data_IF_617219084048
#
_entry.id   IF_617219084048
#
_cell.length_a   1.000
_cell.length_b   1.000
_cell.length_c   1.000
_cell.angle_alpha   90.00
_cell.angle_beta   90.00
_cell.angle_gamma   90.00
#
_symmetry.space_group_name_H-M   'P 1'
#
loop_
_entity.id
_entity.type
_entity.pdbx_description
1 polymer ?
#
# COMPACT_ATOMS: atom_id res chain seq x y z
N UNK A 1 0.02 -4.09 6.49
CA UNK A 1 1.03 -5.35 6.56
C UNK A 1 2.07 -5.48 6.64
N UNK A 2 3.16 -5.37 7.30
CA UNK A 2 4.81 -4.99 7.41
C UNK A 2 4.90 -3.47 8.32
N UNK A 3 5.46 -3.10 7.83
CA UNK A 3 5.96 -1.83 8.80
C UNK A 3 6.48 -1.79 10.19
N UNK A 4 6.70 -3.32 10.77
CA UNK A 4 7.48 -3.19 11.98
C UNK A 4 8.23 -2.57 12.75
N UNK A 5 8.83 -1.22 11.80
CA UNK A 5 9.61 -0.11 12.27
C UNK A 5 8.69 0.70 12.99
N UNK A 6 7.54 0.80 12.69
CA UNK A 6 5.87 1.80 12.95
C UNK A 6 6.37 2.99 12.37
N UNK A 7 7.05 3.62 11.50
CA UNK A 7 6.82 4.80 10.56
C UNK A 7 5.86 4.91 9.67
N UNK A 8 5.06 4.16 9.62
CA UNK A 8 3.45 3.89 8.76
C UNK A 8 2.30 4.05 9.58
N UNK A 9 2.86 3.49 10.87
CA UNK A 9 1.69 3.69 11.67
C UNK A 9 1.48 4.89 12.70
N UNK A 10 2.82 5.72 12.88
CA UNK A 10 3.11 6.63 13.07
C UNK A 10 2.52 7.96 12.47
N UNK A 11 2.38 7.98 11.30
CA UNK A 11 1.96 8.96 10.74
C UNK A 11 0.33 8.98 10.05
N UNK A 12 -0.27 7.31 10.65
CA UNK A 12 -1.13 6.92 10.39
C UNK A 12 -2.25 7.61 11.57
N UNK A 13 -1.31 7.38 12.76
CA UNK A 13 -2.03 8.18 13.85
C UNK A 13 -2.09 9.53 14.27
N UNK A 14 -1.50 9.89 13.78
CA UNK A 14 -1.71 11.36 13.70
C UNK A 14 -3.10 12.24 12.94
N UNK A 15 -4.06 11.50 12.21
CA UNK A 15 -5.18 11.37 11.58
C UNK A 15 -6.10 11.14 13.22
N UNK A 16 -6.91 12.40 13.33
CA UNK A 16 -7.86 12.37 14.45
C UNK A 16 -8.91 11.20 14.38
N UNK A 17 -9.36 10.82 12.95
CA UNK A 17 -10.46 9.87 12.45
C UNK A 17 -9.80 8.61 12.85
N UNK A 18 -8.78 8.69 13.03
CA UNK A 18 -8.55 7.04 12.91
C UNK A 18 -9.30 6.83 14.43
N UNK A 19 -10.10 5.37 14.15
CA UNK A 19 -10.43 4.82 15.18
C UNK A 19 -9.31 3.60 15.60
N UNK A 20 -9.09 2.74 14.56
CA UNK A 20 -8.07 1.73 14.73
C UNK A 20 -6.62 1.69 13.45
N UNK A 21 -5.46 1.02 14.17
CA UNK A 21 -4.55 0.43 13.63
C UNK A 21 -3.95 -0.86 14.00
N UNK A 22 -4.06 -1.77 12.91
CA UNK A 22 -3.97 -3.39 13.33
C UNK A 22 -2.62 -3.02 12.44
N UNK A 23 -1.15 -3.41 12.78
CA UNK A 23 0.02 -3.46 12.21
C UNK A 23 -0.22 -5.38 11.96
N UNK A 24 0.05 -6.23 11.39
CA UNK A 24 0.92 -7.69 10.83
C UNK A 24 2.06 -7.67 10.60
N UNK A 25 3.06 -7.79 11.60
CA UNK A 25 4.35 -7.55 11.02
C UNK A 25 4.66 -9.05 11.45
N UNK A 26 5.47 -10.11 10.60
CA UNK A 26 5.69 -11.86 10.49
C UNK A 26 6.90 -12.06 11.30
N UNK A 27 7.57 -11.09 11.74
CA UNK A 27 8.98 -10.98 12.31
C UNK A 27 8.55 -9.82 13.40
N UNK A 28 8.63 -10.77 14.48
CA UNK A 28 8.82 -10.19 16.09
C UNK A 28 10.25 -9.68 16.47
N UNK A 29 10.94 -9.67 16.15
CA UNK A 29 12.22 -9.19 16.46
C UNK A 29 12.94 -8.11 15.86
N UNK A 30 11.55 -7.98 14.33
CA UNK A 30 11.93 -6.29 13.14
C UNK A 30 11.49 -5.55 14.76
N UNK A 31 9.82 -5.66 15.43
CA UNK A 31 9.33 -4.79 16.06
C UNK A 31 9.98 -4.77 17.35
N UNK A 32 11.19 -5.83 17.79
CA UNK A 32 12.04 -5.86 19.17
C UNK A 32 13.28 -4.99 18.85
N UNK A 33 13.97 -4.59 17.33
CA UNK A 33 14.82 -4.32 17.39
C UNK A 33 14.29 -2.84 16.67
N UNK A 34 13.18 -2.50 16.29
CA UNK A 34 12.58 -1.01 16.37
C UNK A 34 12.01 -0.29 17.53
N UNK A 35 11.96 -0.95 18.59
CA UNK A 35 11.70 -0.30 20.77
C UNK A 35 12.86 -0.23 20.65
N UNK A 36 13.83 -0.95 20.28
CA UNK A 36 15.05 -0.42 21.22
C UNK A 36 15.91 0.47 19.82
N UNK A 37 15.87 0.82 19.17
CA UNK A 37 16.90 1.58 17.92
C UNK A 37 15.94 3.05 17.70
N UNK A 38 14.88 3.05 17.75
CA UNK A 38 14.11 3.76 16.87
C UNK A 38 12.68 4.10 17.77
N UNK A 39 13.29 4.74 19.27
CA UNK A 39 12.16 4.91 20.42
C UNK A 39 11.27 6.12 20.39
N UNK A 40 11.90 7.00 19.46
CA UNK A 40 11.04 8.59 19.06
C UNK A 40 10.03 7.82 18.20
N UNK A 41 9.72 6.88 17.44
CA UNK A 41 8.82 6.44 16.62
C UNK A 41 7.81 5.86 17.35
N UNK A 42 8.67 4.26 17.81
CA UNK A 42 7.82 3.32 18.17
C UNK A 42 6.88 3.37 19.75
N UNK A 43 7.50 4.67 20.64
CA UNK A 43 7.03 4.52 22.12
C UNK A 43 5.83 5.46 21.41
N UNK A 44 5.50 6.39 21.32
CA UNK A 44 3.95 7.09 20.89
C UNK A 44 2.96 6.25 20.53
N UNK A 45 3.53 5.55 19.15
CA UNK A 45 2.69 4.44 18.74
C UNK A 45 2.02 3.63 19.33
N UNK A 46 3.25 2.92 20.40
CA UNK A 46 2.47 1.39 21.32
C UNK A 46 1.93 2.12 22.45
N UNK A 47 1.77 3.40 22.88
CA UNK A 47 1.57 4.19 23.83
C UNK A 47 -0.28 4.32 23.44
N UNK A 48 -0.33 4.74 21.95
CA UNK A 48 -1.80 5.16 21.44
C UNK A 48 -2.58 3.79 21.00
N UNK A 49 -3.83 4.12 22.45
CA UNK A 49 -4.85 2.85 22.68
C UNK A 49 -5.64 2.36 21.23
N UNK A 50 -5.44 3.33 20.40
CA UNK A 50 -5.99 2.60 18.84
C UNK A 50 -5.01 2.02 18.19
N UNK A 51 -3.65 1.14 18.67
CA UNK A 51 -2.98 0.86 18.04
C UNK A 51 -2.65 -0.79 18.59
N UNK A 52 -2.76 -1.84 17.83
CA UNK A 52 -2.48 -3.05 17.95
C UNK A 52 -1.41 -3.44 17.09
N UNK A 53 -0.84 -4.20 17.58
CA UNK A 53 0.21 -5.24 16.90
C UNK A 53 0.36 -6.50 16.82
N UNK A 54 0.04 -7.05 15.67
CA UNK A 54 0.17 -8.43 15.42
C UNK A 54 1.28 -9.27 15.18
N UNK A 55 1.27 -10.46 15.89
CA UNK A 55 2.78 -11.38 15.14
C UNK A 55 1.97 -12.30 14.36
N UNK A 56 1.89 -12.10 12.66
CA UNK A 56 1.37 -13.32 12.05
C UNK A 56 1.75 -12.79 10.87
N UNK A 57 1.55 -14.40 10.08
CA UNK A 57 1.89 -13.74 8.55
C UNK A 57 0.85 -13.33 7.59
N UNK A 58 1.17 -11.95 7.28
CA UNK A 58 0.03 -11.24 6.32
C UNK A 58 -1.24 -11.56 5.26
N UNK A 59 -0.65 -12.89 5.13
CA UNK A 59 -1.18 -13.47 4.27
C UNK A 59 -2.59 -14.34 5.12
N UNK A 60 -1.99 -15.15 5.62
CA UNK A 60 -2.84 -15.75 6.83
C UNK A 60 -3.53 -14.81 6.98
N UNK A 61 -3.22 -13.77 7.91
CA UNK A 61 -4.15 -12.79 8.32
C UNK A 61 -5.16 -12.70 7.46
N UNK A 62 -4.75 -11.48 6.67
CA UNK A 62 -5.92 -11.39 5.71
C UNK A 62 -7.14 -12.69 4.98
N UNK A 63 -6.63 -13.37 5.26
CA UNK A 63 -7.22 -15.14 5.12
C UNK A 63 -8.51 -15.33 5.90
N UNK A 64 -8.00 -14.82 7.36
CA UNK A 64 -8.96 -15.44 8.28
C UNK A 64 -9.50 -14.64 8.98
N UNK A 65 -8.51 -13.23 8.91
CA UNK A 65 -9.80 -11.93 9.87
C UNK A 65 -11.16 -11.76 9.09
N UNK A 66 -11.75 -11.92 10.19
CA UNK A 66 -13.57 -10.88 9.89
C UNK A 66 -13.56 -9.71 9.95
N UNK A 67 -12.62 -9.01 10.17
CA UNK A 67 -12.55 -7.59 10.70
C UNK A 67 -12.54 -6.99 8.93
N UNK A 68 -13.01 -5.80 9.01
CA UNK A 68 -13.04 -4.79 7.71
C UNK A 68 -12.31 -3.48 8.41
N UNK A 69 -11.64 -3.41 7.32
CA UNK A 69 -10.52 -2.00 7.09
C UNK A 69 -11.11 -1.26 6.41
N UNK A 70 -11.26 0.00 6.51
CA UNK A 70 -11.11 1.49 5.41
C UNK A 70 -9.95 1.60 4.58
N UNK A 71 -8.65 1.16 5.25
CA UNK A 71 -7.86 1.43 4.26
C UNK A 71 -6.70 0.25 4.63
N UNK A 72 -6.33 -0.72 3.38
CA UNK A 72 -5.12 -1.41 4.48
C UNK A 72 -3.80 -0.73 3.12
N UNK A 73 -2.78 -1.13 4.06
CA UNK A 73 -1.32 -0.51 3.49
C UNK A 73 -0.46 -1.57 4.21
N UNK A 74 0.36 -1.88 3.01
CA UNK A 74 1.18 -3.10 2.61
C UNK A 74 2.75 -2.54 2.69
N UNK A 75 3.09 -2.16 3.64
CA UNK A 75 4.59 -1.84 3.60
C UNK A 75 5.58 -3.58 4.38
N UNK A 76 5.75 -4.27 3.02
CA UNK A 76 6.66 -5.32 2.99
C UNK A 76 7.78 -5.03 2.53
N UNK A 77 9.15 -5.95 2.44
CA UNK A 77 9.80 -5.83 1.62
C UNK A 77 9.71 -6.32 0.24
N UNK A 78 10.80 -6.51 -0.72
CA UNK A 78 10.72 -6.49 -2.28
C UNK A 78 9.97 -7.86 -2.08
N UNK A 79 9.33 -8.19 -3.46
CA UNK A 79 8.72 -9.94 -3.91
C UNK A 79 9.91 -10.76 -3.84
N UNK A 80 10.82 -11.32 -2.70
CA UNK A 80 11.94 -12.01 -2.49
C UNK A 80 11.92 -13.09 -1.46
N UNK A 81 11.44 -13.84 -1.22
CA UNK A 81 11.55 -15.01 -0.11
C UNK A 81 10.36 -14.90 0.45
N UNK A 82 10.15 -14.53 1.98
CA UNK A 82 9.25 -14.79 2.42
C UNK A 82 7.76 -13.79 1.64
N UNK A 83 8.25 -12.43 1.63
CA UNK A 83 7.62 -11.43 1.32
C UNK A 83 6.56 -11.70 -0.39
N UNK A 84 7.17 -12.65 -0.83
CA UNK A 84 6.95 -12.72 -1.99
C UNK A 84 5.18 -12.87 -2.02
N UNK A 85 4.45 -13.46 -1.22
CA UNK A 85 3.28 -14.06 -1.29
C UNK A 85 2.31 -12.81 -1.25
N UNK A 86 2.66 -11.47 -0.95
CA UNK A 86 2.12 -10.15 -0.51
C UNK A 86 1.91 -9.61 -1.84
N UNK A 87 2.62 -9.88 -2.65
CA UNK A 87 2.35 -9.60 -4.49
C UNK A 87 1.49 -10.52 -4.80
N UNK A 88 0.94 -11.65 -5.19
CA UNK A 88 0.32 -12.04 -5.40
C UNK A 88 -1.40 -11.97 -5.95
N UNK A 89 -2.08 -11.86 -6.54
CA UNK A 89 -3.06 -11.75 -6.87
C UNK A 89 -4.09 -11.99 -6.11
N UNK A 90 -3.63 -13.59 -5.55
CA UNK A 90 -4.60 -13.92 -4.17
C UNK A 90 -4.47 -13.48 -3.13
N UNK A 91 -3.27 -12.54 -2.78
CA UNK A 91 -3.03 -11.63 -1.28
C UNK A 91 -4.07 -10.55 -1.72
N UNK A 92 -4.11 -9.71 -2.82
CA UNK A 92 -4.71 -8.32 -3.26
C UNK A 92 -6.44 -8.85 -3.22
N UNK A 93 -6.67 -10.41 -3.50
CA UNK A 93 -7.94 -10.27 -3.27
C UNK A 93 -8.43 -10.75 -2.06
N UNK A 94 -7.92 -11.11 -1.20
CA UNK A 94 -8.20 -11.23 0.19
C UNK A 94 -8.39 -10.00 0.88
N UNK A 95 -7.01 -9.51 0.51
CA UNK A 95 -7.15 -7.65 1.04
C UNK A 95 -8.38 -7.05 0.55
N UNK A 96 -9.17 -7.56 -0.84
CA UNK A 96 -10.46 -6.17 -1.08
C UNK A 96 -11.25 -7.25 -0.55
N UNK A 97 -11.29 -8.40 -0.20
CA UNK A 97 -12.40 -8.84 0.75
C UNK A 97 -12.36 -8.52 1.90
N UNK A 98 -11.23 -8.01 3.05
CA UNK A 98 -11.31 -7.39 4.28
C UNK A 98 -10.83 -5.88 3.75
N UNK A 99 -11.69 -5.12 2.84
CA UNK A 99 -11.83 -3.76 2.40
C UNK A 99 -13.41 -3.54 2.66
N UNK A 100 -13.46 -2.28 3.70
CA UNK A 100 -15.09 -2.20 3.65
C UNK A 100 -15.50 -1.21 1.93
N UNK A 101 -16.87 -1.49 1.68
CA UNK A 101 -17.57 -0.20 0.31
C UNK A 101 -16.51 0.81 0.57
N UNK A 102 -15.54 0.82 -0.85
CA UNK A 102 -15.16 2.13 -1.19
C UNK A 102 -13.70 2.28 -0.69
N UNK A 103 -13.18 1.06 0.38
CA UNK A 103 -11.73 1.35 0.88
C UNK A 103 -10.59 1.23 -0.28
N UNK A 104 -9.76 1.71 0.76
CA UNK A 104 -8.13 2.01 -0.47
C UNK A 104 -7.31 1.21 0.44
N UNK A 105 -6.94 0.17 -0.81
CA UNK A 105 -5.34 -0.72 -0.86
C UNK A 105 -4.25 0.33 -0.98
N UNK A 106 -2.82 0.46 -0.40
CA UNK A 106 -1.67 1.11 -1.29
C UNK A 106 -0.34 0.02 -0.89
N UNK A 107 -0.01 0.21 -1.81
CA UNK A 107 1.41 -1.09 -1.95
C UNK A 107 2.29 -0.51 -1.92
N UNK A 108 3.76 -1.39 -1.33
CA UNK A 108 5.35 -0.60 -1.69
C UNK A 108 4.78 -1.40 -3.21
N UNK A 109 5.72 -0.36 -4.46
CA UNK A 109 5.60 -1.25 -5.67
C UNK A 109 7.12 -0.79 -6.33
N UNK A 110 8.03 -0.93 -5.34
CA UNK A 110 9.59 -0.85 -5.66
C UNK A 110 9.49 0.43 -6.49
N UNK A 111 11.22 0.80 -7.16
CA UNK A 111 11.55 1.89 -7.44
C UNK A 111 11.73 1.56 -9.16
N UNK A 112 10.88 2.72 -9.56
CA UNK A 112 10.53 2.39 -10.87
C UNK A 112 11.44 2.06 -11.87
N UNK A 113 12.47 2.98 -12.11
CA UNK A 113 13.15 2.76 -12.67
C UNK A 113 13.98 1.30 -12.70
N UNK A 114 14.60 0.60 -11.44
CA UNK A 114 15.02 -0.32 -11.24
C UNK A 114 14.49 -1.53 -11.05
N UNK A 115 13.13 -1.59 -10.71
CA UNK A 115 12.61 -2.35 -10.23
C UNK A 115 10.77 -2.26 -11.04
N UNK A 116 10.63 -2.44 -12.48
CA UNK A 116 9.89 -1.92 -13.77
C UNK A 116 8.77 -3.15 -13.51
N UNK A 117 9.17 -4.26 -13.40
CA UNK A 117 8.34 -5.13 -13.28
C UNK A 117 7.71 -5.45 -12.10
N UNK A 118 8.11 -5.23 -10.94
CA UNK A 118 7.44 -4.92 -10.06
C UNK A 118 5.99 -3.96 -9.92
N UNK A 119 6.41 -2.87 -10.31
CA UNK A 119 5.42 -1.94 -10.55
C UNK A 119 4.42 -2.31 -11.64
N UNK A 120 4.85 -2.53 -12.45
CA UNK A 120 3.92 -3.14 -13.80
C UNK A 120 3.02 -4.40 -12.88
N UNK A 121 3.52 -5.36 -12.85
CA UNK A 121 2.94 -6.97 -12.11
C UNK A 121 1.98 -6.33 -10.63
N UNK A 122 2.37 -5.51 -9.58
CA UNK A 122 1.42 -5.22 -9.05
C UNK A 122 0.00 -4.32 -9.46
N UNK A 123 0.33 -3.51 -10.19
CA UNK A 123 -0.83 -2.44 -11.00
C UNK A 123 -1.93 -3.51 -12.03
N UNK A 124 -1.34 -3.62 -12.42
CA UNK A 124 -2.12 -5.06 -13.55
C UNK A 124 -2.70 -6.20 -12.48
N UNK A 125 -2.22 -6.86 -11.31
CA UNK A 125 -3.14 -7.56 -10.55
C UNK A 125 -4.41 -6.62 -9.87
N UNK A 126 -3.93 -5.65 -9.38
CA UNK A 126 -4.77 -4.61 -8.72
C UNK A 126 -6.29 -4.10 -9.72
N UNK A 127 -5.58 -3.48 -11.06
CA UNK A 127 -6.47 -3.68 -12.15
C UNK A 127 -7.58 -4.21 -12.27
N UNK A 128 -7.15 -5.64 -12.27
CA UNK A 128 -7.95 -7.37 -12.39
C UNK A 128 -8.98 -7.42 -11.28
N UNK A 129 -8.74 -6.37 -9.89
CA UNK A 129 -9.58 -6.23 -9.42
C UNK A 129 -10.49 -5.48 -8.43
N UNK A 130 -10.04 -4.41 -9.05
CA UNK A 130 -10.53 -3.02 -8.20
C UNK A 130 -11.08 -2.17 -9.71
N UNK A 131 -11.96 -1.21 -9.40
CA UNK A 131 -12.82 -0.24 -10.15
C UNK A 131 -11.55 1.16 -11.00
N UNK A 132 -10.81 1.13 -10.07
CA UNK A 132 -9.47 1.88 -10.04
C UNK A 132 -8.28 1.80 -9.44
N UNK A 133 -7.32 1.75 -10.18
CA UNK A 133 -5.85 0.78 -9.79
C UNK A 133 -5.17 1.93 -10.47
N UNK A 134 -4.02 2.15 -10.13
CA UNK A 134 -3.00 2.97 -10.50
C UNK A 134 -1.79 2.91 -9.71
N UNK A 135 -0.95 4.00 -10.05
CA UNK A 135 0.14 3.94 -8.57
C UNK A 135 0.21 5.46 -8.30
N UNK A 136 1.22 5.83 -7.64
CA UNK A 136 1.78 7.05 -6.83
C UNK A 136 2.89 6.65 -6.95
N UNK A 137 3.87 7.90 -6.96
CA UNK A 137 4.72 8.26 -6.79
C UNK A 137 5.21 9.12 -5.99
N UNK A 138 6.42 9.10 -5.18
CA UNK A 138 7.07 9.61 -4.27
C UNK A 138 8.28 9.91 -4.06
N UNK A 139 9.14 11.17 -3.92
CA UNK A 139 10.57 11.26 -3.48
C UNK A 139 11.13 11.26 -2.33
N UNK A 140 11.79 9.96 -2.47
CA UNK A 140 12.13 8.72 -1.75
C UNK A 140 13.88 9.09 -1.47
N UNK A 141 14.25 9.77 -1.50
CA UNK A 141 16.04 10.31 -1.61
C UNK A 141 16.76 8.82 -1.36
N UNK A 142 16.37 8.32 -0.13
CA UNK A 142 16.89 7.35 0.07
C UNK A 142 16.90 6.09 -0.06
N UNK A 143 16.06 5.55 -1.42
CA UNK A 143 16.17 5.00 -2.33
C UNK A 143 17.23 4.88 -3.83
N UNK A 144 17.76 3.85 -4.33
CA UNK A 144 18.70 4.24 -5.49
C UNK A 144 17.40 4.73 -6.67
N UNK A 145 17.73 6.27 -7.40
CA UNK A 145 17.04 6.87 -8.35
C UNK A 145 15.81 7.85 -7.25
N UNK A 146 15.81 7.85 -6.19
CA UNK A 146 15.53 8.91 -5.36
C UNK A 146 13.82 9.12 -5.75
N UNK A 147 13.35 7.70 -6.20
CA UNK A 147 11.65 7.70 -6.70
C UNK A 147 11.09 6.72 -6.30
N UNK A 148 10.25 6.21 -5.45
CA UNK A 148 9.20 4.98 -5.35
C UNK A 148 7.77 4.89 -6.10
N UNK A 149 7.62 4.04 -5.94
CA UNK A 149 6.05 4.08 -6.52
C UNK A 149 5.10 3.25 -5.40
N UNK A 150 3.97 3.19 -5.23
CA UNK A 150 3.23 3.17 -4.40
C UNK A 150 1.86 2.23 -5.02
N UNK A 151 1.76 1.36 -5.36
CA UNK A 151 0.27 0.16 -6.06
C UNK A 151 -0.60 1.21 -5.36
N UNK A 152 -1.87 1.44 -6.09
CA UNK A 152 -2.67 2.33 -5.45
C UNK A 152 -4.20 1.53 -5.73
N UNK A 153 -4.96 0.94 -5.19
CA UNK A 153 -6.01 0.98 -5.55
C UNK A 153 -7.38 1.13 -4.91
N UNK A 154 -8.82 0.95 -5.33
CA UNK A 154 -10.39 1.23 -5.17
C UNK A 154 -11.58 0.55 -5.78
N UNK A 155 -12.48 0.53 -5.09
CA UNK A 155 -13.52 0.39 -6.05
C UNK A 155 -14.33 1.63 -6.29
N UNK A 156 -13.58 2.62 -5.29
CA UNK A 156 -14.42 4.34 -5.24
C UNK A 156 -13.71 5.33 -6.29
N UNK A 157 -13.32 5.20 -7.05
CA UNK A 157 -12.51 6.49 -8.06
C UNK A 157 -12.76 7.68 -7.73
N UNK A 158 -13.42 8.05 -6.72
CA UNK A 158 -13.48 9.85 -6.37
C UNK A 158 -12.74 9.91 -4.82
N UNK A 159 -11.68 8.66 -4.62
CA UNK A 159 -10.59 8.90 -3.75
C UNK A 159 -9.36 9.56 -4.64
N UNK A 160 -9.04 8.79 -5.42
CA UNK A 160 -8.11 9.88 -6.82
C UNK A 160 -8.30 10.42 -7.65
N UNK A 161 -9.43 11.37 -7.84
CA UNK A 161 -9.70 12.03 -8.84
C UNK A 161 -10.46 13.38 -7.76
N UNK A 162 -10.26 13.11 -5.94
CA UNK A 162 -10.88 14.35 -5.57
C UNK A 162 -9.90 15.41 -6.30
N UNK A 163 -10.43 16.73 -6.44
CA UNK A 163 -9.71 18.19 -6.63
C UNK A 163 -9.01 18.39 -5.44
N UNK A 164 -8.26 18.81 -5.65
CA UNK A 164 -6.80 19.34 -4.45
C UNK A 164 -7.80 20.29 -3.36
N UNK A 165 -8.43 21.38 -4.28
CA UNK A 165 -9.22 22.20 -2.85
C UNK A 165 -10.11 20.99 -1.82
N UNK A 166 -10.80 19.85 -2.15
CA UNK A 166 -11.23 19.05 -1.43
C UNK A 166 -10.68 18.08 -0.40
N UNK A 167 -9.21 18.09 -0.88
CA UNK A 167 -8.14 17.47 0.07
C UNK A 167 -7.66 18.57 1.11
N UNK A 168 -7.84 19.44 0.78
CA UNK A 168 -7.36 20.81 1.76
C UNK A 168 -8.28 21.27 2.64
N UNK A 169 -9.44 21.04 2.64
CA UNK A 169 -10.36 21.50 3.32
C UNK A 169 -10.44 19.90 4.20
N UNK A 170 -10.26 18.73 3.44
CA UNK A 170 -10.39 17.38 4.55
C UNK A 170 -9.43 17.55 5.19
N UNK A 171 -7.93 18.08 5.28
CA UNK A 171 -6.75 18.13 5.66
C UNK A 171 -7.06 19.30 7.00
N UNK A 172 -7.37 20.03 6.60
CA UNK A 172 -7.81 21.48 7.54
C UNK A 172 -9.05 21.04 9.09
N UNK A 173 -9.96 20.74 8.27
CA UNK A 173 -11.39 19.51 8.96
C UNK A 173 -10.81 18.94 10.33
N UNK A 174 -9.70 17.59 9.74
CA UNK A 174 -9.16 17.19 10.75
C UNK A 174 -7.79 17.78 11.27
N UNK A 175 -7.60 19.03 11.44
CA UNK A 175 -6.93 19.72 12.80
C UNK A 175 -5.66 19.99 12.13
N UNK A 176 -5.40 19.69 10.92
CA UNK A 176 -4.03 20.30 10.38
C UNK A 176 -2.97 19.65 11.11
N UNK A 177 -2.14 18.70 10.92
CA UNK A 177 -1.25 17.57 11.91
C UNK A 177 0.11 18.63 10.86
N UNK A 178 1.06 18.73 11.35
CA UNK A 178 2.71 18.56 10.83
C UNK A 178 3.41 17.98 9.87
N UNK A 179 3.36 18.20 8.97
CA UNK A 179 3.77 17.28 7.90
C UNK A 179 5.09 17.63 7.06
N UNK A 180 6.46 17.02 7.34
CA UNK A 180 7.49 17.68 6.32
C UNK A 180 7.51 17.51 5.05
N UNK A 181 6.40 16.54 4.17
CA UNK A 181 6.65 16.36 2.50
C UNK A 181 5.03 16.50 2.08
N UNK A 182 4.03 16.09 2.90
CA UNK A 182 3.04 16.58 2.15
C UNK A 182 2.32 17.53 2.00
N UNK A 183 1.60 17.72 0.86
CA UNK A 183 0.77 19.38 1.36
C UNK A 183 -0.08 18.32 0.56
N UNK A 184 -1.59 19.03 -0.11
CA UNK A 184 -2.81 19.01 -0.70
C UNK A 184 -2.07 18.95 -2.09
N UNK A 185 -1.44 19.84 -2.72
CA UNK A 185 -0.72 19.82 -4.47
C UNK A 185 0.09 18.59 -4.22
N UNK A 186 0.98 18.20 -3.27
CA UNK A 186 1.73 17.08 -3.70
C UNK A 186 0.79 15.91 -3.59
N UNK A 187 -0.40 15.57 -2.69
CA UNK A 187 -0.89 14.77 -2.69
C UNK A 187 -1.40 14.07 -4.53
N UNK A 188 -2.32 15.65 -4.99
CA UNK A 188 -2.22 15.56 -6.49
C UNK A 188 -1.57 15.04 -7.66
N UNK A 189 -0.57 15.57 -7.35
CA UNK A 189 0.77 15.47 -7.98
C UNK A 189 1.09 14.07 -8.30
N UNK A 190 1.18 13.38 -6.97
CA UNK A 190 1.47 12.02 -6.78
C UNK A 190 1.21 10.95 -7.84
N UNK A 191 -0.18 11.14 -8.32
CA UNK A 191 -0.97 10.62 -9.24
C UNK A 191 -0.60 11.14 -11.00
N UNK A 192 0.15 12.53 -10.88
CA UNK A 192 0.48 12.89 -12.54
C UNK A 192 1.75 11.86 -12.58
N UNK A 193 1.80 10.65 -13.26
CA UNK A 193 2.96 9.69 -13.67
C UNK A 193 3.74 10.75 -14.88
N UNK A 194 5.13 10.56 -14.23
CA UNK A 194 5.97 10.45 -16.27
C UNK A 194 5.51 9.43 -17.09
N UNK A 195 6.12 9.77 -18.14
CA UNK A 195 5.47 9.43 -19.51
C UNK A 195 5.84 7.99 -19.28
N UNK A 196 6.94 7.43 -18.82
CA UNK A 196 8.01 6.22 -18.79
C UNK A 196 7.05 5.34 -17.95
N UNK A 197 6.96 5.96 -16.73
CA UNK A 197 5.68 5.07 -15.59
C UNK A 197 4.66 4.63 -15.88
N UNK A 198 3.72 5.41 -17.10
CA UNK A 198 2.44 5.66 -17.54
C UNK A 198 2.52 4.44 -18.27
N UNK A 199 3.46 4.59 -19.31
CA UNK A 199 3.85 3.08 -20.24
C UNK A 199 3.83 1.86 -19.29
N UNK A 200 4.72 1.82 -17.78
CA UNK A 200 4.60 0.58 -17.45
C UNK A 200 3.13 -0.06 -16.88
N UNK A 201 2.63 1.00 -16.24
CA UNK A 201 1.46 0.55 -15.72
C UNK A 201 0.11 0.68 -16.63
N UNK A 202 0.14 1.17 -17.73
CA UNK A 202 -0.17 0.33 -19.06
C UNK A 202 -0.44 -0.98 -19.70
N UNK A 203 0.86 -1.16 -19.76
CA UNK A 203 1.53 -2.55 -20.07
C UNK A 203 0.78 -3.76 -19.50
N UNK A 204 0.30 -4.56 -20.32
CA UNK A 204 -0.65 -5.20 -19.99
C UNK A 204 0.50 -6.54 -18.83
N UNK A 205 0.66 -7.32 -17.92
CA UNK A 205 1.04 -8.55 -17.70
C UNK A 205 1.45 -8.86 -18.38
N UNK A 206 2.81 -9.34 -18.68
CA UNK A 206 3.35 -11.12 -19.63
C UNK A 206 2.92 -12.07 -19.04
N UNK A 207 3.01 -12.17 -17.75
CA UNK A 207 2.31 -13.21 -16.96
C UNK A 207 1.18 -14.15 -16.95
N UNK A 208 0.40 -12.87 -17.00
CA UNK A 208 -1.36 -13.39 -16.54
C UNK A 208 -1.47 -13.26 -18.14
N UNK A 209 -1.40 -12.70 -19.20
CA UNK A 209 -1.00 -13.32 -21.09
C UNK A 209 -1.19 -14.29 -21.08
N UNK A 210 0.50 -14.93 -20.23
CA UNK A 210 0.84 -16.94 -21.07
C UNK A 210 -0.38 -17.52 -19.94
N UNK A 211 -1.03 -17.12 -18.85
CA UNK A 211 -2.00 -18.29 -17.88
C UNK A 211 -2.88 -18.06 -19.07
N UNK A 212 -3.80 -17.36 -19.92
CA UNK A 212 -4.54 -17.56 -20.47
C UNK A 212 -4.80 -18.42 -21.73
N UNK A 213 -3.64 -18.53 -22.13
CA UNK A 213 -3.13 -19.95 -23.60
C UNK A 213 -3.07 -20.65 -23.50
N UNK A 214 -3.01 -21.33 -22.06
CA UNK A 214 -2.61 -23.07 -21.42
C UNK A 214 -3.89 -22.89 -21.12
N UNK A 215 -5.08 -22.60 -20.97
CA UNK A 215 -6.20 -22.76 -20.61
C UNK A 215 -7.60 -23.30 -22.01
N UNK A 216 -6.96 -23.55 -23.24
CA UNK A 216 -7.59 -23.84 -24.28
C UNK A 216 -7.19 -25.35 -25.02
N UNK A 217 -7.96 -26.33 -24.21
CA UNK A 217 -8.29 -27.44 -24.98
C UNK A 217 -7.41 -27.82 -25.75
N UNK A 218 -6.73 -29.57 -25.49
CA UNK A 218 -6.90 -30.48 -26.92
C UNK A 218 -8.56 -31.41 -26.61
N UNK A 219 -9.70 -31.17 -27.48
CA UNK A 219 -10.13 -32.23 -27.51
C UNK A 219 -9.63 -33.57 -28.31
N UNK A 220 -8.95 -34.80 -27.61
CA UNK A 220 -9.35 -35.92 -28.25
C UNK A 220 -9.60 -37.17 -27.08
#
# INVERSE_FOLDING_TARGET
VGGGDCGIAEEVLKHKSIKRVTQVEIDASVVAFAKEHFPEFTRPVFADARFESVIDDGMKYVGETERRFDIIIVDSTDPQGPGEVLFTKEFYRRCKRCLNEGGIIVTQSGAPVFQPRELATTVSRLRGLFADATCTVAAIPTYVGGFMAMGFASDDKRHRLAPERAIAARYRRAGGFSTRYWTPAVHKAAFALPRFIADLVEAPDAKDAAGEATGQGNPR
#
